data_IF_118245069083
#
_entry.id   IF_118245069083
#
_cell.length_a   1.000
_cell.length_b   1.000
_cell.length_c   1.000
_cell.angle_alpha   90.00
_cell.angle_beta   90.00
_cell.angle_gamma   90.00
#
_symmetry.space_group_name_H-M   'P 1'
#
loop_
_entity.id
_entity.type
_entity.pdbx_description
1 polymer ?
#
# COMPACT_ATOMS: atom_id res chain seq x y z
N UNK A 1 10.72 0.97 13.03
CA UNK A 1 9.54 1.39 12.54
C UNK A 1 10.62 0.89 10.80
N UNK A 2 9.51 -0.11 10.43
CA UNK A 2 10.28 -0.94 9.01
C UNK A 2 9.38 -0.03 7.92
N UNK A 3 9.77 0.25 6.63
CA UNK A 3 8.85 0.44 6.02
C UNK A 3 9.23 0.45 4.62
N UNK A 4 8.29 0.27 3.66
CA UNK A 4 8.78 -0.10 2.44
C UNK A 4 8.12 0.31 1.25
N UNK A 5 8.42 1.34 0.37
CA UNK A 5 8.18 1.91 -1.19
C UNK A 5 7.28 1.31 -2.01
N UNK A 6 6.23 1.44 -2.40
CA UNK A 6 5.66 0.84 -3.90
C UNK A 6 5.02 2.47 -4.74
N UNK A 7 5.77 2.40 -6.05
CA UNK A 7 5.41 3.09 -7.22
C UNK A 7 4.56 2.52 -8.11
N UNK A 8 3.80 3.38 -8.51
CA UNK A 8 2.64 3.16 -9.76
C UNK A 8 3.35 3.52 -10.97
N UNK A 9 4.39 3.07 -11.87
CA UNK A 9 5.08 3.19 -12.86
C UNK A 9 4.33 3.63 -14.62
N UNK A 10 3.29 3.02 -14.22
CA UNK A 10 2.40 2.54 -15.29
C UNK A 10 1.45 3.82 -15.44
N UNK A 11 0.46 3.31 -16.71
CA UNK A 11 -0.09 4.92 -17.00
C UNK A 11 -1.35 4.44 -16.46
N UNK A 12 -1.81 3.34 -15.91
CA UNK A 12 -3.32 3.19 -15.07
C UNK A 12 -3.15 3.46 -13.66
N UNK A 13 -4.55 3.99 -13.00
CA UNK A 13 -4.72 4.09 -11.72
C UNK A 13 -4.92 2.35 -11.07
N UNK A 14 -3.75 1.98 -9.80
CA UNK A 14 -3.33 1.07 -9.58
C UNK A 14 -4.39 0.90 -8.28
N UNK A 15 -4.91 -0.64 -7.44
CA UNK A 15 -4.92 -0.51 -6.66
C UNK A 15 -3.59 -0.93 -5.55
N UNK A 16 -3.44 -0.61 -4.11
CA UNK A 16 -2.40 -1.44 -3.34
C UNK A 16 -3.53 -1.98 -2.39
N UNK A 17 -3.36 -3.33 -2.17
CA UNK A 17 -3.88 -3.25 -0.84
C UNK A 17 -2.75 -3.50 0.26
N UNK A 18 -3.34 -3.66 1.87
CA UNK A 18 -2.05 -4.08 2.60
C UNK A 18 -2.76 -4.51 3.40
N UNK A 19 -2.27 -5.92 3.28
CA UNK A 19 -2.63 -7.10 4.71
C UNK A 19 -1.98 -7.66 5.07
N UNK A 20 -2.39 -8.00 6.65
CA UNK A 20 -3.65 -8.69 6.68
C UNK A 20 -4.46 -7.54 7.16
N UNK A 21 -4.88 -6.13 7.17
CA UNK A 21 -5.99 -5.66 7.19
C UNK A 21 -7.12 -5.67 6.18
N UNK A 22 -6.76 -5.82 5.37
CA UNK A 22 -7.73 -6.02 3.80
C UNK A 22 -8.10 -4.00 3.43
N UNK A 23 -6.84 -3.25 3.40
CA UNK A 23 -7.08 -1.93 3.46
C UNK A 23 -6.92 -1.75 2.06
N UNK A 24 -7.45 -1.08 0.91
CA UNK A 24 -7.05 -0.66 -0.41
C UNK A 24 -6.44 1.28 -0.25
N UNK A 25 -5.59 1.64 -1.12
CA UNK A 25 -5.25 2.63 -1.38
C UNK A 25 -4.79 2.81 -3.00
N UNK A 26 -5.69 3.58 -3.37
CA UNK A 26 -5.34 3.73 -5.01
C UNK A 26 -4.52 4.62 -5.35
N UNK A 27 -3.48 4.36 -6.25
CA UNK A 27 -2.73 5.05 -6.80
C UNK A 27 -2.71 5.79 -8.21
N UNK A 28 -2.53 6.70 -8.43
CA UNK A 28 -2.63 7.30 -9.89
C UNK A 28 -1.22 7.05 -10.48
N UNK A 29 -1.36 6.86 -12.17
CA UNK A 29 -0.21 7.45 -12.51
C UNK A 29 1.08 8.37 -12.40
N UNK A 30 2.15 7.58 -11.86
CA UNK A 30 3.32 8.27 -11.34
C UNK A 30 3.39 8.80 -9.82
N UNK A 31 2.71 8.38 -9.15
CA UNK A 31 1.99 8.30 -8.07
C UNK A 31 3.18 6.87 -7.35
N UNK A 32 3.48 7.42 -5.52
CA UNK A 32 3.97 6.56 -4.60
C UNK A 32 3.51 7.07 -3.12
N UNK A 33 3.59 5.48 -2.94
CA UNK A 33 2.75 5.06 -1.16
C UNK A 33 4.36 4.53 -0.64
N UNK A 34 4.40 5.14 0.81
CA UNK A 34 5.44 4.50 1.65
C UNK A 34 4.24 3.54 2.59
N UNK A 35 4.51 2.58 3.32
CA UNK A 35 3.40 1.22 4.03
C UNK A 35 4.36 1.37 5.21
N UNK A 36 4.14 2.04 6.14
CA UNK A 36 4.76 1.60 7.46
C UNK A 36 3.86 1.04 8.52
N UNK A 37 5.29 -0.03 9.20
CA UNK A 37 4.73 -0.71 10.55
C UNK A 37 5.70 -0.45 11.46
N UNK A 38 5.12 -0.79 12.46
CA UNK A 38 5.70 -1.11 13.88
C UNK A 38 5.85 -2.38 14.00
N UNK A 39 6.84 -3.33 13.69
CA UNK A 39 7.32 -4.47 13.71
C UNK A 39 8.84 -4.47 14.64
N UNK A 40 9.13 -5.55 15.23
CA UNK A 40 10.16 -5.94 15.80
C UNK A 40 11.52 -6.34 15.07
N UNK A 41 12.44 -6.42 15.34
CA UNK A 41 13.69 -6.60 14.19
C UNK A 41 12.84 -8.67 13.45
N UNK A 42 12.28 -8.14 12.35
CA UNK A 42 12.14 -9.18 11.52
C UNK A 42 12.99 -9.09 10.46
N UNK A 43 13.71 -10.02 9.80
CA UNK A 43 14.53 -9.83 8.50
C UNK A 43 13.56 -9.42 7.31
N UNK A 44 12.49 -9.95 7.24
CA UNK A 44 11.54 -9.80 5.78
C UNK A 44 10.05 -9.16 6.34
N UNK A 45 10.08 -7.66 6.89
CA UNK A 45 8.65 -7.08 7.53
C UNK A 45 7.91 -7.08 6.20
N UNK A 46 8.12 -6.80 5.07
CA UNK A 46 7.33 -6.92 4.00
C UNK A 46 7.16 -8.31 2.76
N UNK A 47 6.31 -8.62 2.49
CA UNK A 47 6.43 -9.31 1.15
C UNK A 47 5.44 -8.07 -0.27
N UNK A 48 6.29 -8.34 -0.82
CA UNK A 48 4.98 -7.20 -2.17
C UNK A 48 4.80 -8.80 -3.68
N UNK A 49 3.39 -8.09 -3.38
CA UNK A 49 3.22 -9.19 -4.53
C UNK A 49 2.52 -8.59 -5.75
N UNK A 50 3.13 -8.34 -7.32
CA UNK A 50 2.35 -7.47 -7.95
C UNK A 50 1.46 -8.57 -8.80
N UNK A 51 0.44 -7.97 -9.02
CA UNK A 51 -0.77 -8.85 -10.08
C UNK A 51 -1.55 -8.02 -10.75
N UNK A 52 -2.46 -9.06 -11.46
CA UNK A 52 -3.75 -8.04 -12.82
C UNK A 52 -4.33 -6.89 -12.90
N UNK A 53 -4.45 -7.35 -10.83
CA UNK A 53 -5.62 -6.06 -10.57
C UNK A 53 -4.64 -4.98 -9.47
N UNK A 54 -3.69 -5.18 -9.77
CA UNK A 54 -2.83 -4.19 -8.57
C UNK A 54 -1.68 -4.78 -7.67
N UNK A 55 -1.38 -4.25 -6.75
CA UNK A 55 -0.48 -4.52 -6.09
C UNK A 55 -0.73 -4.68 -4.53
N UNK A 56 -0.14 -6.29 -3.81
CA UNK A 56 -0.05 -6.55 -2.47
C UNK A 56 0.60 -6.12 -1.78
N UNK A 57 0.89 -5.44 -0.58
CA UNK A 57 1.67 -5.58 0.43
C UNK A 57 1.22 -6.64 1.59
N UNK A 58 1.94 -7.15 1.70
CA UNK A 58 1.51 -8.26 3.18
C UNK A 58 2.81 -7.72 4.07
N UNK A 59 2.00 -6.95 5.28
CA UNK A 59 3.18 -6.99 6.48
C UNK A 59 3.08 -7.69 7.33
N UNK A 60 4.03 -8.31 7.44
CA UNK A 60 4.56 -9.40 8.39
C UNK A 60 4.87 -9.49 9.49
N UNK A 61 4.21 -10.12 10.73
CA UNK A 61 4.33 -10.06 12.29
C UNK A 61 3.96 -8.68 12.46
N UNK A 62 3.63 -7.89 12.05
CA UNK A 62 2.82 -6.76 12.61
C UNK A 62 1.90 -6.18 13.35
N UNK A 63 1.77 -5.62 14.08
CA UNK A 63 -0.06 -5.34 14.92
C UNK A 63 -0.72 -4.31 13.71
N UNK A 64 0.32 -3.46 13.19
CA UNK A 64 -0.27 -2.12 12.55
C UNK A 64 -0.12 -1.72 11.14
N UNK A 65 -0.39 -1.18 10.37
CA UNK A 65 0.14 -0.91 9.20
C UNK A 65 -0.41 1.23 8.76
N UNK A 66 0.58 1.81 8.52
CA UNK A 66 -0.16 3.13 7.96
C UNK A 66 0.69 3.22 6.46
N UNK A 67 -0.42 3.89 5.56
CA UNK A 67 0.13 4.61 4.42
C UNK A 67 0.38 5.18 4.41
N UNK A 68 1.24 6.16 3.51
CA UNK A 68 1.52 7.83 3.65
C UNK A 68 2.35 8.28 1.52
N UNK A 69 1.39 8.96 1.32
CA UNK A 69 1.95 9.72 0.60
C UNK A 69 3.68 10.05 -0.03
N UNK A 70 3.94 10.18 -1.26
CA UNK A 70 5.42 10.68 -1.11
C UNK A 70 5.88 12.21 -0.65
N UNK A 71 4.38 13.13 -0.14
CA UNK A 71 4.61 14.27 0.67
C UNK A 71 4.44 13.97 2.28
N UNK A 72 4.61 12.50 2.71
CA UNK A 72 4.14 12.31 4.27
C UNK A 72 3.08 12.46 4.78
N UNK A 73 1.83 12.79 3.82
CA UNK A 73 -0.04 12.85 4.51
C UNK A 73 -0.59 11.41 4.29
N UNK A 74 -0.99 11.07 5.00
CA UNK A 74 -1.70 9.92 5.30
C UNK A 74 -2.56 9.52 3.96
N UNK A 75 -2.57 8.74 3.59
CA UNK A 75 -3.72 7.65 3.01
C UNK A 75 -4.17 6.79 3.41
N UNK A 76 -5.84 7.09 3.77
CA UNK A 76 -5.87 6.14 4.32
C UNK A 76 -7.17 5.33 3.28
N UNK A 77 -7.69 4.17 4.58
CA UNK A 77 -7.98 3.03 3.69
C UNK A 77 -9.28 3.41 2.47
N UNK A 78 -9.60 3.31 1.26
CA UNK A 78 -10.23 4.11 0.59
C UNK A 78 -9.88 5.47 -0.43
N UNK A 79 -8.94 5.60 -0.18
CA UNK A 79 -8.02 6.58 -0.53
C UNK A 79 -8.14 7.21 -2.08
N UNK A 80 -8.58 7.86 -2.65
CA UNK A 80 -8.50 7.74 -4.35
C UNK A 80 -9.71 6.98 -4.98
N UNK A 81 -10.28 6.11 -4.11
CA UNK A 81 -11.09 5.07 -4.45
C UNK A 81 -11.96 5.30 -5.88
N UNK A 82 -11.82 4.76 -6.97
CA UNK A 82 -12.89 4.78 -7.80
C UNK A 82 -14.30 5.17 -7.39
N UNK A 83 -15.08 5.80 -8.07
CA UNK A 83 -16.69 5.92 -7.76
C UNK A 83 -17.57 4.68 -8.38
N UNK A 84 -16.79 4.19 -9.20
CA UNK A 84 -17.45 3.19 -9.96
C UNK A 84 -16.59 1.65 -9.71
N UNK A 85 -15.84 1.76 -8.85
CA UNK A 85 -14.76 0.30 -8.15
C UNK A 85 -15.86 -0.58 -8.22
N UNK A 86 -17.13 -0.83 -7.87
CA UNK A 86 -18.11 -2.03 -8.03
C UNK A 86 -17.85 -3.48 -6.89
N UNK A 87 -17.62 -2.36 -5.61
CA UNK A 87 -17.78 -3.50 -4.47
C UNK A 87 -18.74 -4.14 -4.53
#
# INVERSE_FOLDING_TARGET
>A
MSQTSVSNETDSMLCLWVEPWGTDHWMRPGEEFSVVTETGPEESPFNVVVHAQGITVWVNSANSSEVFDKKGNPAPCGHQRPANAGF
#
